data_IF_369639545971
#
_entry.id   IF_369639545971
#
_cell.length_a   1.000
_cell.length_b   1.000
_cell.length_c   1.000
_cell.angle_alpha   90.00
_cell.angle_beta   90.00
_cell.angle_gamma   90.00
#
_symmetry.space_group_name_H-M   'P 1'
#
loop_
_entity.id
_entity.type
_entity.pdbx_description
1 polymer ?
#
# COMPACT_ATOMS: atom_id res chain seq x y z
N UNK A 1 -7.62 7.08 -3.36
CA UNK A 1 -6.37 5.96 -2.19
C UNK A 1 -7.16 4.40 -2.07
N UNK A 2 -6.64 4.03 -1.84
CA UNK A 2 -6.53 2.71 -1.23
C UNK A 2 -6.49 2.35 0.05
N UNK A 3 -7.72 1.85 0.42
CA UNK A 3 -7.30 1.40 2.14
C UNK A 3 -8.36 -0.26 1.80
N UNK A 4 -8.27 -0.55 3.36
CA UNK A 4 -8.84 -2.11 3.74
C UNK A 4 -9.62 -2.11 4.30
N UNK A 5 -10.29 -0.83 5.08
CA UNK A 5 -11.69 -1.23 6.07
C UNK A 5 -11.71 -2.32 6.62
N UNK A 6 -10.29 -2.54 7.56
CA UNK A 6 -10.40 -4.07 8.31
C UNK A 6 -11.13 -4.11 9.43
N UNK A 7 -11.86 -5.57 8.99
CA UNK A 7 -12.84 -5.93 10.41
C UNK A 7 -14.29 -4.88 10.25
N UNK A 8 -13.99 -4.13 9.71
CA UNK A 8 -15.30 -3.58 8.99
C UNK A 8 -15.68 -3.31 7.44
N UNK A 9 -16.30 -4.13 6.88
CA UNK A 9 -16.33 -4.35 5.68
C UNK A 9 -15.15 -4.31 4.79
N UNK A 10 -14.33 -4.82 5.34
CA UNK A 10 -12.93 -5.03 4.21
C UNK A 10 -11.58 -5.94 4.55
N UNK A 11 -10.80 -6.44 3.83
CA UNK A 11 -10.29 -6.84 4.38
C UNK A 11 -8.59 -6.10 4.47
N UNK A 12 -7.67 -6.52 5.49
CA UNK A 12 -6.64 -6.09 5.44
C UNK A 12 -5.44 -6.78 4.78
N UNK A 13 -5.57 -7.91 4.57
CA UNK A 13 -4.58 -8.88 3.48
C UNK A 13 -4.36 -8.28 1.88
N UNK A 14 -5.16 -7.99 1.56
CA UNK A 14 -6.07 -7.35 0.32
C UNK A 14 -5.78 -5.93 -0.50
N UNK A 15 -5.21 -5.10 0.17
CA UNK A 15 -5.09 -3.44 0.05
C UNK A 15 -4.54 -4.07 -1.48
N UNK A 16 -3.04 -4.02 -1.62
CA UNK A 16 -2.26 -4.63 -2.72
C UNK A 16 -2.49 -5.05 -3.72
N UNK A 17 -3.21 -6.58 -3.63
CA UNK A 17 -3.91 -7.30 -4.55
C UNK A 17 -4.74 -6.66 -5.52
N UNK A 18 -6.02 -5.86 -4.13
CA UNK A 18 -7.27 -5.39 -5.43
C UNK A 18 -6.46 -3.94 -6.09
N UNK A 19 -5.20 -3.34 -5.28
CA UNK A 19 -5.08 -2.36 -6.12
C UNK A 19 -4.54 -2.57 -7.51
N UNK A 20 -3.82 -4.32 -7.79
CA UNK A 20 -3.74 -4.35 -9.19
C UNK A 20 -4.57 -5.18 -9.72
N UNK A 21 -5.83 -5.91 -9.13
CA UNK A 21 -6.88 -5.95 -9.71
C UNK A 21 -7.48 -5.20 -10.60
N UNK A 22 -7.62 -4.12 -10.36
CA UNK A 22 -8.72 -2.69 -10.28
C UNK A 22 -7.38 -2.41 -11.76
N UNK A 23 -6.21 -2.20 -11.56
CA UNK A 23 -5.25 -2.07 -12.43
C UNK A 23 -5.27 -3.01 -13.76
N UNK A 24 -5.23 -4.27 -13.71
CA UNK A 24 -5.55 -5.04 -14.42
C UNK A 24 -7.20 -5.33 -15.33
N UNK A 25 -8.00 -5.14 -14.75
CA UNK A 25 -9.02 -5.11 -15.00
C UNK A 25 -9.51 -3.75 -16.00
N UNK A 26 -8.96 -2.70 -15.85
CA UNK A 26 -9.26 -1.67 -16.01
C UNK A 26 -8.08 -1.32 -17.50
N UNK A 27 -7.33 -2.28 -17.71
CA UNK A 27 -5.99 -2.48 -18.45
C UNK A 27 -7.48 -3.49 -20.03
N UNK A 28 -7.53 -4.58 -19.35
CA UNK A 28 -8.73 -5.34 -20.47
C UNK A 28 -9.81 -4.33 -21.06
N UNK A 29 -10.38 -3.76 -19.61
CA UNK A 29 -11.73 -3.52 -20.77
C UNK A 29 -11.44 -1.96 -21.05
N UNK A 30 -10.90 -1.20 -21.00
CA UNK A 30 -10.48 0.45 -21.41
C UNK A 30 -9.16 0.35 -22.48
N UNK A 31 -8.36 -0.48 -22.33
CA UNK A 31 -7.15 -0.40 -23.50
C UNK A 31 -5.61 0.05 -22.38
N UNK A 32 -4.99 0.18 -23.20
CA UNK A 32 -3.56 1.22 -23.13
C UNK A 32 -4.12 2.58 -22.48
N UNK A 33 -3.28 2.78 -21.17
CA UNK A 33 -3.06 4.29 -20.80
C UNK A 33 -2.64 5.16 -21.61
N UNK A 34 -3.23 6.25 -21.52
CA UNK A 34 -2.35 7.30 -22.02
C UNK A 34 -1.18 7.74 -22.03
N UNK A 35 -0.23 7.70 -22.59
CA UNK A 35 1.38 7.82 -22.51
C UNK A 35 2.08 6.41 -22.13
N UNK A 36 1.18 5.07 -21.67
CA UNK A 36 1.54 4.03 -22.04
C UNK A 36 1.46 3.34 -23.63
N UNK A 37 2.25 2.33 -23.49
CA UNK A 37 2.75 1.70 -24.48
C UNK A 37 1.79 -0.14 -24.31
N UNK A 38 2.40 -0.90 -25.57
CA UNK A 38 1.67 -1.93 -25.70
C UNK A 38 2.22 -2.74 -24.32
N UNK A 39 3.52 -2.77 -24.57
CA UNK A 39 4.05 -3.63 -23.87
C UNK A 39 4.72 -2.91 -22.86
N UNK A 40 4.13 -1.86 -21.78
CA UNK A 40 4.82 -0.91 -20.70
C UNK A 40 3.17 -0.22 -20.24
N UNK A 41 2.91 -0.33 -19.11
CA UNK A 41 1.84 -0.19 -18.43
C UNK A 41 2.39 0.68 -17.34
N UNK A 42 3.70 2.15 -17.29
CA UNK A 42 4.30 2.54 -16.51
C UNK A 42 3.43 3.28 -15.92
N UNK A 43 2.90 4.28 -16.55
CA UNK A 43 1.91 5.19 -16.06
C UNK A 43 0.47 4.92 -15.17
N UNK A 44 0.35 3.73 -15.70
CA UNK A 44 -0.67 3.25 -15.14
C UNK A 44 -0.38 2.75 -13.44
N UNK A 45 1.09 1.77 -13.57
CA UNK A 45 1.45 0.79 -12.73
C UNK A 45 1.89 2.05 -11.72
N UNK A 46 2.51 3.33 -12.16
CA UNK A 46 2.64 4.44 -10.66
C UNK A 46 1.65 5.32 -10.18
N UNK A 47 0.46 5.10 -11.19
CA UNK A 47 -0.83 5.73 -10.96
C UNK A 47 -1.24 4.72 -9.47
N UNK A 48 -0.65 3.21 -9.93
CA UNK A 48 -1.82 2.49 -8.92
C UNK A 48 -0.99 2.12 -7.92
N UNK A 49 0.23 2.47 -7.87
CA UNK A 49 1.03 2.16 -6.33
C UNK A 49 1.00 3.35 -5.79
N UNK A 50 0.43 4.43 -6.15
CA UNK A 50 0.84 5.33 -5.17
C UNK A 50 -0.76 5.45 -4.37
N UNK A 51 -1.35 4.72 -4.90
CA UNK A 51 -2.67 4.97 -4.48
C UNK A 51 -2.85 4.16 -2.34
N UNK A 52 -1.88 3.80 -2.95
CA UNK A 52 -1.26 3.11 -1.30
C UNK A 52 -0.42 2.95 -0.25
N UNK A 53 0.97 3.40 -1.22
CA UNK A 53 1.99 3.86 -0.84
C UNK A 53 1.90 5.38 -0.29
N UNK A 54 2.60 6.52 -1.40
CA UNK A 54 2.76 7.84 -0.74
C UNK A 54 1.55 8.46 -0.93
N UNK A 55 0.53 8.36 -1.14
CA UNK A 55 -0.61 9.22 -1.02
C UNK A 55 -1.44 9.01 0.08
N UNK A 56 -1.71 7.57 0.70
CA UNK A 56 -1.97 7.97 2.06
C UNK A 56 -0.62 8.29 3.12
N UNK A 57 0.48 8.26 2.81
CA UNK A 57 1.89 9.29 3.40
C UNK A 57 1.55 10.74 3.31
N UNK A 58 1.23 11.37 2.13
CA UNK A 58 0.85 12.58 2.11
C UNK A 58 -0.21 13.00 3.10
N UNK A 59 -1.49 12.40 2.35
CA UNK A 59 -2.91 13.05 3.73
C UNK A 59 -2.85 12.75 4.97
N UNK A 60 -1.86 11.78 5.69
CA UNK A 60 -1.81 11.61 6.74
C UNK A 60 -0.62 12.34 7.50
N UNK A 61 0.33 13.03 6.74
CA UNK A 61 1.19 13.91 7.26
C UNK A 61 2.61 13.14 7.36
N UNK A 62 3.19 11.95 6.75
CA UNK A 62 4.25 11.08 7.59
C UNK A 62 4.89 10.86 5.94
N UNK A 63 4.38 11.62 4.99
CA UNK A 63 5.40 11.61 3.42
C UNK A 63 6.80 11.71 3.63
N UNK A 64 7.72 12.59 4.46
CA UNK A 64 8.47 12.85 4.87
C UNK A 64 9.38 11.34 5.27
N UNK A 65 8.35 10.34 6.07
CA UNK A 65 8.98 9.49 6.50
C UNK A 65 9.08 8.39 5.36
N UNK A 66 7.87 8.36 5.49
CA UNK A 66 7.30 6.56 4.47
C UNK A 66 6.80 7.19 3.14
N UNK A 67 6.34 6.06 2.42
CA UNK A 67 5.69 6.01 1.43
C UNK A 67 5.99 5.74 0.17
N UNK A 68 7.67 6.08 -0.01
CA UNK A 68 8.10 5.56 -1.47
C UNK A 68 9.36 5.17 -1.17
N UNK A 69 10.35 4.81 -2.24
CA UNK A 69 11.70 4.66 -2.27
C UNK A 69 12.78 5.60 -2.29
N UNK A 70 13.10 6.56 -1.40
CA UNK A 70 13.41 8.06 -1.75
C UNK A 70 14.55 8.28 -0.74
N UNK A 71 15.78 9.01 -1.07
CA UNK A 71 17.08 9.03 -0.35
C UNK A 71 16.27 9.85 1.19
N UNK A 72 16.69 9.25 3.00
CA UNK A 72 16.47 10.14 3.63
C UNK A 72 14.80 9.60 3.73
N UNK A 73 14.18 8.91 3.54
CA UNK A 73 13.24 7.60 3.95
C UNK A 73 13.74 6.97 5.10
N UNK A 74 12.59 6.29 5.55
CA UNK A 74 12.64 4.75 6.29
C UNK A 74 12.80 3.83 5.65
N UNK A 75 14.04 2.95 5.64
CA UNK A 75 13.95 1.48 4.86
C UNK A 75 13.01 1.06 5.21
N UNK A 76 11.75 1.02 4.73
CA UNK A 76 10.41 0.21 5.00
C UNK A 76 10.36 -0.52 3.27
N UNK A 77 10.95 -1.78 3.36
CA UNK A 77 10.81 -2.02 1.91
C UNK A 77 10.61 -3.57 1.32
N UNK A 78 9.52 -3.36 0.16
CA UNK A 78 8.67 -5.21 0.38
C UNK A 78 9.50 -6.02 -0.86
N UNK A 79 10.18 -6.75 -0.70
CA UNK A 79 10.31 -7.28 -1.96
C UNK A 79 9.26 -8.69 -2.51
N UNK A 80 9.67 -8.57 -3.53
CA UNK A 80 8.53 -9.18 -4.27
C UNK A 80 9.46 -10.23 -5.06
N UNK A 81 9.32 -11.48 -5.55
CA UNK A 81 9.67 -12.10 -6.54
C UNK A 81 8.51 -12.11 -7.95
N UNK A 82 8.55 -11.89 -8.90
CA UNK A 82 8.13 -10.89 -10.05
C UNK A 82 7.13 -12.07 -10.34
N UNK A 83 6.85 -13.25 -9.91
CA UNK A 83 5.63 -14.45 -9.99
C UNK A 83 4.94 -14.11 -8.73
N UNK A 84 4.84 -13.61 -7.51
CA UNK A 84 3.87 -13.13 -6.96
C UNK A 84 3.90 -12.01 -6.84
N UNK A 85 4.38 -10.52 -7.67
CA UNK A 85 4.05 -9.82 -6.92
C UNK A 85 2.02 -9.12 -7.23
N UNK A 86 1.83 -8.22 -5.99
CA UNK A 86 0.84 -7.67 -5.38
C UNK A 86 0.07 -8.88 -4.57
N UNK A 87 0.73 -10.33 -4.37
CA UNK A 87 0.29 -11.47 -3.72
C UNK A 87 0.48 -11.55 -2.12
N UNK A 88 1.76 -11.91 -2.46
CA UNK A 88 2.29 -12.59 -1.30
C UNK A 88 3.90 -12.42 -1.49
N UNK A 89 4.42 -11.48 -0.18
CA UNK A 89 5.51 -10.85 -0.55
C UNK A 89 7.14 -11.95 0.04
N UNK A 90 7.84 -11.97 -0.31
CA UNK A 90 9.39 -12.85 -0.37
C UNK A 90 9.65 -12.19 1.01
N UNK A 91 10.10 -10.88 1.33
CA UNK A 91 10.36 -10.45 2.46
C UNK A 91 9.89 -9.09 2.62
N UNK A 92 9.70 -8.77 3.98
CA UNK A 92 9.32 -7.16 4.21
C UNK A 92 10.18 -6.66 5.20
N UNK A 93 11.07 -6.01 4.60
CA UNK A 93 11.96 -4.85 5.73
C UNK A 93 11.14 -3.97 6.39
N UNK A 94 11.65 -3.80 7.80
CA UNK A 94 11.18 -2.77 8.68
C UNK A 94 12.20 -1.93 9.13
N UNK A 95 12.66 -0.87 8.47
CA UNK A 95 13.56 0.40 9.22
C UNK A 95 14.94 -0.47 9.18
N UNK A 96 15.20 -0.82 8.05
CA UNK A 96 16.69 -1.34 7.67
C UNK A 96 16.16 -3.31 8.24
N UNK A 97 15.77 -3.66 9.07
CA UNK A 97 15.48 -4.81 9.13
C UNK A 97 14.63 -5.95 9.12
N UNK A 98 14.78 -7.36 8.56
CA UNK A 98 14.36 -7.96 8.00
C UNK A 98 13.23 -8.47 9.43
N UNK A 99 11.63 -8.01 9.18
CA UNK A 99 10.73 -8.29 9.92
C UNK A 99 9.55 -9.63 9.61
N UNK A 100 9.48 -9.89 8.27
CA UNK A 100 8.58 -10.91 7.63
C UNK A 100 9.50 -11.36 7.11
N UNK A 101 9.41 -12.78 6.38
CA UNK A 101 10.10 -13.20 5.19
C UNK A 101 9.51 -14.92 5.23
N UNK A 102 8.61 -14.99 4.29
CA UNK A 102 8.54 -16.35 3.22
C UNK A 102 10.09 -17.50 3.64
N UNK A 103 9.40 -18.34 4.99
CA UNK A 103 11.03 -19.13 5.34
C UNK A 103 10.34 -20.71 5.16
N UNK A 104 10.60 -21.65 5.19
CA UNK A 104 10.63 -23.05 5.27
C UNK A 104 10.75 -23.13 6.86
N UNK A 105 10.93 -24.67 6.88
CA UNK A 105 11.34 -25.39 8.05
C UNK A 105 12.11 -25.08 8.80
N UNK A 106 12.43 -24.52 10.26
CA UNK A 106 13.26 -24.07 10.94
C UNK A 106 14.53 -25.18 11.41
N UNK A 107 14.34 -26.71 11.64
CA UNK A 107 14.86 -27.31 11.71
C UNK A 107 15.83 -27.96 10.11
N UNK A 108 15.52 -27.81 8.99
CA UNK A 108 16.03 -28.42 7.97
C UNK A 108 17.43 -27.28 7.80
N UNK A 109 18.27 -28.32 7.05
CA UNK A 109 19.71 -27.82 6.29
C UNK A 109 20.20 -26.95 5.61
N UNK A 110 19.01 -25.85 5.10
CA UNK A 110 18.65 -25.07 4.23
C UNK A 110 16.85 -24.28 4.94
N UNK A 111 16.77 -22.81 4.46
CA UNK A 111 15.79 -22.31 4.72
C UNK A 111 14.66 -22.30 3.60
N UNK A 112 14.85 -23.26 2.82
CA UNK A 112 14.17 -23.36 1.91
C UNK A 112 13.09 -24.90 1.56
N UNK A 113 13.47 -25.53 2.64
CA UNK A 113 13.09 -26.84 3.05
C UNK A 113 11.32 -26.43 3.38
N UNK A 114 10.16 -27.31 3.01
CA UNK A 114 8.98 -27.31 3.34
C UNK A 114 8.60 -27.62 4.11
N UNK A 115 7.71 -27.04 5.13
CA UNK A 115 6.43 -26.07 4.43
C UNK A 115 7.17 -24.60 4.31
N UNK A 116 7.22 -23.78 3.52
CA UNK A 116 7.28 -22.40 3.31
C UNK A 116 6.34 -21.49 3.57
N UNK A 117 6.35 -20.87 4.54
CA UNK A 117 5.26 -20.56 4.87
C UNK A 117 5.61 -18.89 5.47
N UNK A 118 4.70 -18.10 5.88
CA UNK A 118 4.93 -16.28 6.12
C UNK A 118 6.02 -16.29 7.51
N UNK A 119 6.65 -16.12 8.33
CA UNK A 119 7.33 -16.25 9.60
C UNK A 119 7.74 -15.03 9.74
N UNK A 120 7.29 -14.76 10.91
CA UNK A 120 8.16 -13.08 12.03
C UNK A 120 9.31 -13.65 11.92
N UNK A 121 10.20 -12.57 11.49
CA UNK A 121 11.78 -12.38 11.72
C UNK A 121 12.50 -12.04 12.63
N UNK A 122 13.68 -11.54 12.64
CA UNK A 122 14.10 -11.13 14.09
C UNK A 122 13.40 -8.85 14.33
N UNK A 123 13.29 -8.48 13.12
CA UNK A 123 13.33 -7.28 13.59
C UNK A 123 11.82 -7.01 14.17
N UNK A 124 10.71 -8.13 13.73
CA UNK A 124 9.69 -8.31 14.65
C UNK A 124 9.93 -8.59 15.80
N UNK A 125 10.89 -9.06 16.51
CA UNK A 125 11.17 -9.06 17.99
C UNK A 125 11.85 -8.45 18.96
N UNK A 126 11.70 -8.75 20.30
CA UNK A 126 12.15 -7.77 21.54
C UNK A 126 12.35 -6.15 21.40
N UNK A 127 13.58 -5.79 21.68
CA UNK A 127 14.27 -4.18 21.12
C UNK A 127 13.85 -3.76 19.98
N UNK A 128 14.23 -4.91 19.05
CA UNK A 128 14.39 -4.45 17.22
C UNK A 128 13.03 -4.15 17.11
N UNK A 129 12.30 -4.00 17.51
CA UNK A 129 10.87 -3.26 17.26
C UNK A 129 10.39 -2.08 17.33
N UNK A 130 11.53 -1.63 18.82
CA UNK A 130 11.60 0.01 19.02
C UNK A 130 12.16 0.48 18.25
N UNK A 131 13.45 -0.05 17.53
CA UNK A 131 14.72 0.40 16.39
C UNK A 131 13.79 0.70 15.11
N UNK A 132 13.17 -0.46 15.01
CA UNK A 132 12.34 -0.29 13.63
C UNK A 132 10.73 0.32 12.93
N UNK A 133 10.58 0.53 14.43
CA UNK A 133 9.07 0.97 13.91
C UNK A 133 8.77 2.26 14.48
N UNK A 134 8.62 3.66 13.72
CA UNK A 134 7.65 4.62 14.13
C UNK A 134 6.58 4.67 14.62
N UNK A 135 6.00 5.62 15.79
CA UNK A 135 4.36 5.49 16.34
C UNK A 135 4.43 7.61 15.88
N UNK A 136 3.33 7.63 15.19
CA UNK A 136 3.44 8.87 14.73
C UNK A 136 2.05 9.34 15.64
N UNK A 137 2.21 11.22 16.24
CA UNK A 137 1.25 11.62 16.63
C UNK A 137 1.34 12.89 16.00
N UNK A 138 0.58 13.33 17.09
CA UNK A 138 0.05 14.87 17.14
C UNK A 138 1.32 15.81 17.11
N UNK A 139 1.51 16.70 16.30
CA UNK A 139 2.87 17.69 16.26
C UNK A 139 2.78 18.08 18.34
N UNK A 140 1.40 18.32 18.87
CA UNK A 140 1.32 18.98 19.89
C UNK A 140 2.26 17.97 20.77
N UNK A 141 1.24 16.61 20.89
CA UNK A 141 2.11 15.44 21.44
C UNK A 141 3.10 15.27 21.54
N UNK A 142 4.24 15.56 20.43
CA UNK A 142 5.50 15.10 20.04
C UNK A 142 6.17 16.58 21.39
N UNK A 143 5.84 17.84 21.11
CA UNK A 143 6.37 19.10 21.77
C UNK A 143 6.48 19.03 23.18
N UNK A 144 4.99 18.17 23.62
CA UNK A 144 5.12 18.17 25.07
C UNK A 144 5.60 16.98 25.65
N UNK A 145 6.74 15.72 25.35
CA UNK A 145 7.11 14.76 25.60
C UNK A 145 6.66 13.56 25.77
N UNK A 146 5.77 13.71 24.69
CA UNK A 146 4.39 12.17 24.98
C UNK A 146 5.78 10.87 25.15
N UNK A 147 6.25 11.28 24.43
CA UNK A 147 7.45 9.52 24.65
C UNK A 147 8.16 9.18 25.86
N UNK A 148 8.56 10.64 26.61
CA UNK A 148 8.76 10.08 28.44
C UNK A 148 7.97 10.49 28.83
N UNK A 149 6.63 10.90 28.75
CA UNK A 149 5.69 10.82 30.00
C UNK A 149 5.06 9.23 29.88
N UNK A 150 4.93 8.57 28.53
CA UNK A 150 4.22 7.07 28.70
C UNK A 150 5.34 6.16 28.62
N UNK A 151 6.80 6.09 28.78
CA UNK A 151 7.61 5.68 28.79
C UNK A 151 7.82 4.75 27.21
N UNK A 152 7.36 5.68 26.23
CA UNK A 152 7.68 4.46 24.97
C UNK A 152 9.11 4.33 24.08
N UNK A 153 8.79 3.24 24.00
CA UNK A 153 10.26 2.56 23.85
C UNK A 153 10.51 2.79 21.76
N UNK A 154 9.58 2.92 21.44
CA UNK A 154 9.47 3.22 19.94
C UNK A 154 9.93 4.89 19.35
N UNK A 155 10.39 4.57 18.38
CA UNK A 155 10.92 6.18 17.67
C UNK A 155 9.14 6.87 17.48
N UNK A 156 9.53 8.05 17.97
CA UNK A 156 8.58 8.53 18.10
C UNK A 156 8.19 10.15 17.14
N UNK A 157 7.79 10.06 16.02
CA UNK A 157 7.51 11.43 15.17
C UNK A 157 6.65 12.39 14.65
N UNK A 158 5.98 13.75 14.98
CA UNK A 158 5.27 14.09 14.68
C UNK A 158 4.51 14.03 13.24
N UNK A 159 3.13 14.02 12.91
CA UNK A 159 2.61 14.11 11.50
C UNK A 159 2.59 16.04 11.38
N UNK A 160 2.39 15.91 10.68
CA UNK A 160 2.92 17.93 9.78
C UNK A 160 2.06 17.55 8.21
N UNK A 161 1.83 19.15 7.94
CA UNK A 161 1.76 19.34 6.59
C UNK A 161 0.56 19.33 6.11
N UNK A 162 -0.43 18.88 7.00
CA UNK A 162 -2.08 18.32 6.05
C UNK A 162 -3.10 19.24 6.04
N UNK A 163 -3.18 20.77 6.39
CA UNK A 163 -3.68 21.46 6.50
C UNK A 163 -4.23 22.22 5.13
N UNK A 164 -3.09 22.23 4.28
CA UNK A 164 -3.32 22.91 3.23
C UNK A 164 -2.94 22.59 1.82
N UNK A 165 -3.36 20.29 2.20
CA UNK A 165 -3.48 19.42 0.99
C UNK A 165 -4.95 19.84 0.05
N UNK A 166 -4.84 19.84 -1.01
CA UNK A 166 -5.47 19.84 -2.26
C UNK A 166 -5.71 18.08 -2.87
N UNK A 167 -6.53 18.02 -4.03
CA UNK A 167 -6.84 17.05 -4.68
C UNK A 167 -5.16 16.98 -5.44
N UNK A 168 -4.71 17.84 -5.97
CA UNK A 168 -3.62 18.87 -6.88
C UNK A 168 -2.40 17.49 -6.59
N UNK A 169 -2.61 17.31 -5.04
CA UNK A 169 -1.30 17.06 -4.33
C UNK A 169 -0.98 15.37 -4.10
N UNK A 170 -2.17 15.11 -4.43
CA UNK A 170 -1.84 13.35 -4.45
C UNK A 170 -1.26 13.09 -6.12
N UNK A 171 0.00 12.43 -5.88
CA UNK A 171 0.46 11.91 -6.88
C UNK A 171 0.13 11.04 -8.07
N UNK A 172 0.21 11.55 -8.94
CA UNK A 172 -0.56 10.69 -10.52
C UNK A 172 -2.28 10.30 -9.94
N UNK A 173 -2.76 11.17 -9.06
CA UNK A 173 -4.27 10.83 -8.75
C UNK A 173 -4.81 12.45 -8.47
N UNK A 174 -4.39 13.48 -9.58
CA UNK A 174 -4.99 14.73 -8.53
C UNK A 174 -6.16 15.49 -9.63
N UNK A 175 -6.62 14.46 -10.55
CA UNK A 175 -7.73 14.73 -11.85
C UNK A 175 -9.37 15.42 -10.28
N UNK A 176 -9.76 16.10 -11.12
CA UNK A 176 -10.67 16.84 -10.94
C UNK A 176 -12.02 16.95 -11.82
N UNK A 177 -12.20 15.96 -12.24
CA UNK A 177 -13.43 15.93 -13.53
C UNK A 177 -14.60 16.73 -12.50
N UNK A 178 -15.61 17.02 -13.54
CA UNK A 178 -17.47 17.29 -13.27
C UNK A 178 -17.81 15.85 -13.01
N UNK A 179 -18.16 15.81 -11.69
CA UNK A 179 -18.87 14.41 -11.11
C UNK A 179 -20.72 14.45 -11.13
N UNK A 180 -21.43 13.88 -11.85
CA UNK A 180 -22.62 14.29 -11.86
C UNK A 180 -22.80 12.98 -11.16
N UNK A 181 -23.91 12.18 -10.54
CA UNK A 181 -25.15 11.63 -10.10
C UNK A 181 -26.49 11.60 -10.24
N UNK A 182 -27.38 10.71 -10.78
CA UNK A 182 -28.65 10.78 -11.04
C UNK A 182 -28.75 10.06 -9.53
N UNK A 183 -30.03 10.62 -8.62
CA UNK A 183 -30.34 9.79 -7.62
C UNK A 183 -31.40 9.07 -7.71
N UNK A 184 -32.21 9.13 -8.85
CA UNK A 184 -33.02 7.85 -9.20
C UNK A 184 -32.43 6.70 -9.64
N UNK A 185 -31.34 7.01 -10.51
CA UNK A 185 -30.99 5.89 -11.59
C UNK A 185 -29.63 5.63 -10.60
N UNK A 186 -28.91 6.13 -10.49
CA UNK A 186 -27.44 5.79 -9.53
C UNK A 186 -26.30 5.85 -10.93
N UNK A 187 -26.88 6.80 -11.76
CA UNK A 187 -26.13 7.10 -13.65
C UNK A 187 -25.03 7.71 -12.99
N UNK A 188 -23.78 7.24 -13.08
CA UNK A 188 -22.62 8.04 -12.98
C UNK A 188 -22.03 8.92 -14.25
N UNK A 189 -21.77 10.14 -14.19
CA UNK A 189 -21.46 10.81 -15.31
C UNK A 189 -20.29 11.54 -14.92
N UNK A 190 -18.99 11.56 -15.99
CA UNK A 190 -17.91 11.79 -15.42
C UNK A 190 -17.63 13.17 -16.76
N UNK A 191 -17.30 14.73 -16.68
CA UNK A 191 -17.98 15.44 -17.71
C UNK A 191 -18.71 15.34 -19.00
N UNK A 192 -19.45 14.83 -18.57
CA UNK A 192 -21.06 14.42 -19.12
C UNK A 192 -21.00 13.33 -19.62
N UNK A 193 -19.97 12.40 -19.92
CA UNK A 193 -20.02 11.08 -20.45
C UNK A 193 -19.96 9.71 -19.04
N UNK A 194 -21.20 8.74 -19.77
CA UNK A 194 -21.18 7.60 -18.25
C UNK A 194 -20.05 6.72 -18.34
N UNK A 195 -19.92 6.71 -17.13
CA UNK A 195 -18.96 6.17 -16.50
C UNK A 195 -19.55 4.61 -15.89
N UNK A 196 -20.06 3.83 -16.98
CA UNK A 196 -19.92 2.42 -16.87
C UNK A 196 -18.84 1.46 -17.09
N UNK A 197 -18.74 0.40 -16.56
CA UNK A 197 -17.90 -0.95 -17.16
C UNK A 197 -18.79 -2.40 -16.42
N UNK A 198 -18.60 -2.84 -17.10
CA UNK A 198 -19.49 -5.05 -16.82
C UNK A 198 -18.06 -5.03 -15.70
N UNK A 199 -19.29 -6.18 -14.79
CA UNK A 199 -18.33 -6.82 -13.72
C UNK A 199 -17.49 -7.88 -14.70
N UNK A 200 -16.37 -8.11 -14.09
CA UNK A 200 -14.87 -9.41 -14.06
C UNK A 200 -15.49 -10.56 -13.90
N UNK A 201 -15.52 -11.78 -14.21
CA UNK A 201 -16.10 -12.88 -13.81
C UNK A 201 -15.18 -13.56 -13.47
N UNK A 202 -13.54 -13.05 -14.07
CA UNK A 202 -12.44 -13.56 -13.39
C UNK A 202 -11.47 -12.81 -12.94
N UNK A 203 -10.01 -12.87 -12.38
CA UNK A 203 -9.58 -12.23 -11.96
C UNK A 203 -7.94 -12.41 -11.64
N UNK A 204 -7.02 -11.89 -11.99
CA UNK A 204 -5.74 -12.63 -11.31
C UNK A 204 -5.00 -11.98 -10.00
N UNK A 205 -4.49 -12.97 -9.72
CA UNK A 205 -3.70 -12.78 -8.27
C UNK A 205 -5.21 -13.36 -7.14
N UNK A 206 -5.34 -14.84 -7.90
CA UNK A 206 -6.68 -15.16 -6.44
C UNK A 206 -6.49 -16.77 -6.56
N UNK A 207 -7.36 -17.80 -7.39
CA UNK A 207 -7.39 -19.22 -7.30
C UNK A 207 -5.47 -19.89 -7.50
N UNK A 208 -4.72 -19.24 -8.17
CA UNK A 208 -3.26 -19.70 -8.81
C UNK A 208 -2.81 -19.69 -8.00
N UNK A 209 -3.12 -19.00 -6.70
CA UNK A 209 -2.06 -18.25 -5.36
C UNK A 209 -2.08 -19.04 -3.88
N UNK A 210 -4.05 -18.92 -3.96
CA UNK A 210 -4.24 -19.00 -2.64
C UNK A 210 -5.21 -20.25 -2.67
N UNK A 211 -4.59 -21.34 -1.46
CA UNK A 211 -5.06 -22.45 -1.38
C UNK A 211 -6.56 -22.76 -0.71
N UNK A 212 -7.05 -21.26 -0.25
CA UNK A 212 -8.34 -20.66 0.05
C UNK A 212 -8.91 -19.59 -0.74
#
# INVERSE_FOLDING_TARGET
MMSSDTMAMGRIGEVVTRTWQTASKMKVQRGVMEGDKENSDNNRVKRYVAKYTINPAIAQGISEYVGSVEEGKVADLVLYEPAFFGVKPKIVIKGGMISNSIMGEANASIPTCQPEIPRAMFGAYGKAMSNTCITFVSQYAYEHGIKEKLGLQKEVLPVKGIRNLTKKDMKFNGEMPKLEVDPQTYDVKINGELATCEPAETLPLTQRYFLF
#
